data_IF_452670743551
#
_entry.id   IF_452670743551
#
_cell.length_a   1.000
_cell.length_b   1.000
_cell.length_c   1.000
_cell.angle_alpha   90.00
_cell.angle_beta   90.00
_cell.angle_gamma   90.00
#
_symmetry.space_group_name_H-M   'P 1'
#
loop_
_entity.id
_entity.type
_entity.pdbx_description
1 polymer ?
#
# COMPACT_ATOMS: atom_id res chain seq x y z
N UNK A 1 -32.69 21.00 52.35
CA UNK A 1 -32.33 19.80 52.03
C UNK A 1 -30.95 19.63 51.01
N UNK A 2 -29.73 19.61 51.34
CA UNK A 2 -28.78 20.07 50.47
C UNK A 2 -28.80 17.96 49.46
N UNK A 3 -28.84 18.37 48.26
CA UNK A 3 -28.69 17.53 47.04
C UNK A 3 -27.53 16.68 47.23
N UNK A 4 -27.80 15.31 46.77
CA UNK A 4 -25.88 14.32 47.47
C UNK A 4 -26.08 14.30 46.12
N UNK A 5 -24.73 14.96 45.81
CA UNK A 5 -23.48 14.25 44.27
C UNK A 5 -23.40 13.17 44.21
N UNK A 6 -24.02 12.57 43.22
CA UNK A 6 -23.71 10.92 42.66
C UNK A 6 -22.55 10.60 41.83
N UNK A 7 -21.24 11.01 42.40
CA UNK A 7 -20.51 10.37 41.23
C UNK A 7 -20.96 9.11 41.45
N UNK A 8 -21.42 9.04 40.08
CA UNK A 8 -20.87 7.39 39.63
C UNK A 8 -19.46 6.46 39.67
N UNK A 9 -19.12 5.79 40.69
CA UNK A 9 -17.97 4.83 40.76
C UNK A 9 -18.12 3.99 39.13
N UNK A 10 -17.19 4.84 38.11
CA UNK A 10 -17.13 3.81 37.01
C UNK A 10 -15.56 3.04 37.65
N UNK A 11 -15.91 2.13 38.75
CA UNK A 11 -14.84 1.08 38.64
C UNK A 11 -15.31 -0.15 38.42
N UNK A 12 -14.38 -0.80 37.16
CA UNK A 12 -14.57 -2.06 37.17
C UNK A 12 -14.28 -2.50 35.56
N UNK A 13 -13.99 -1.94 35.09
CA UNK A 13 -13.21 -2.14 33.43
C UNK A 13 -11.70 -2.68 33.65
N UNK A 14 -11.69 -4.02 33.84
CA UNK A 14 -10.54 -5.33 33.82
C UNK A 14 -9.50 -4.02 32.33
N UNK A 15 -8.13 -3.49 32.78
CA UNK A 15 -7.61 -2.99 31.07
C UNK A 15 -7.26 -4.27 30.74
N UNK A 16 -8.19 -4.43 29.52
CA UNK A 16 -7.86 -5.43 28.07
C UNK A 16 -6.55 -4.74 27.84
N UNK A 17 -5.23 -5.67 27.73
CA UNK A 17 -3.90 -4.91 27.34
C UNK A 17 -4.30 -4.49 25.73
N UNK A 18 -4.33 -3.37 25.31
CA UNK A 18 -3.97 -3.35 23.68
C UNK A 18 -2.79 -3.56 23.11
N UNK A 19 -2.38 -5.05 24.03
CA UNK A 19 -0.97 -5.50 23.77
C UNK A 19 -1.30 -5.39 21.67
N UNK A 20 -0.69 -4.17 21.06
CA UNK A 20 -0.91 -4.38 19.35
C UNK A 20 -0.06 -5.33 19.00
N UNK A 21 -0.34 -6.67 18.68
CA UNK A 21 0.37 -8.02 18.07
C UNK A 21 1.41 -6.95 16.87
N UNK A 22 2.16 -6.80 17.17
CA UNK A 22 3.41 -6.43 16.10
C UNK A 22 3.39 -7.01 15.23
N UNK A 23 2.86 -7.86 14.63
CA UNK A 23 2.99 -8.76 13.57
C UNK A 23 2.25 -7.91 12.17
N UNK A 24 3.25 -7.61 11.30
CA UNK A 24 2.94 -6.82 10.08
C UNK A 24 2.78 -7.78 9.10
N UNK A 25 0.98 -8.25 9.08
CA UNK A 25 0.68 -8.97 7.94
C UNK A 25 1.10 -8.34 6.56
N UNK A 26 1.72 -8.68 5.97
CA UNK A 26 1.65 -8.28 4.24
C UNK A 26 0.64 -8.61 3.29
N UNK A 27 -0.34 -7.83 3.03
CA UNK A 27 -1.18 -8.47 2.30
C UNK A 27 -0.67 -7.54 0.85
N UNK A 28 -0.90 -9.03 -0.34
CA UNK A 28 -0.47 -8.44 -1.13
C UNK A 28 -1.36 -7.36 -1.62
N UNK A 29 -0.92 -6.38 -2.49
CA UNK A 29 -1.76 -5.65 -2.72
C UNK A 29 -2.60 -6.25 -4.28
N UNK A 30 -3.83 -6.00 -4.21
CA UNK A 30 -5.00 -6.76 -5.25
C UNK A 30 -4.74 -5.32 -6.15
N UNK A 31 -4.22 -4.90 -6.64
CA UNK A 31 -3.89 -3.81 -7.62
C UNK A 31 -4.19 -4.33 -8.75
N UNK A 32 -5.21 -5.29 -9.30
CA UNK A 32 -5.53 -5.65 -10.36
C UNK A 32 -6.92 -4.85 -10.83
N UNK A 33 -6.29 -4.47 -12.15
CA UNK A 33 -7.26 -3.39 -12.64
C UNK A 33 -7.40 -1.90 -12.36
N UNK A 34 -6.17 -1.23 -11.33
CA UNK A 34 -6.09 0.07 -11.44
C UNK A 34 -5.80 0.86 -12.65
N UNK A 35 -6.23 1.77 -12.73
CA UNK A 35 -5.70 2.83 -13.75
C UNK A 35 -3.98 2.43 -13.73
N UNK A 36 -3.31 3.10 -12.24
CA UNK A 36 -1.99 2.76 -12.43
C UNK A 36 -1.24 1.73 -13.35
N UNK A 37 -1.63 0.67 -12.99
CA UNK A 37 -1.59 -0.63 -13.45
C UNK A 37 -1.78 -1.02 -14.64
N UNK A 38 -3.17 -0.27 -15.47
CA UNK A 38 -3.04 -0.05 -17.11
C UNK A 38 -2.11 0.69 -17.52
N UNK A 39 -1.63 1.96 -16.76
CA UNK A 39 -0.35 2.61 -17.41
C UNK A 39 0.68 2.02 -17.21
N UNK A 40 1.30 1.15 -16.10
CA UNK A 40 2.30 0.36 -16.17
C UNK A 40 2.36 -0.79 -17.21
N UNK A 41 1.17 -1.60 -17.27
CA UNK A 41 1.38 -2.46 -18.21
C UNK A 41 1.16 -2.30 -20.08
N UNK A 42 0.68 -0.90 -20.31
CA UNK A 42 1.20 -0.06 -21.79
C UNK A 42 2.29 0.38 -21.83
N UNK A 43 3.46 0.71 -20.88
CA UNK A 43 4.08 1.92 -20.94
C UNK A 43 4.93 1.11 -20.86
N UNK A 44 5.09 0.53 -19.48
CA UNK A 44 6.63 -0.18 -18.74
C UNK A 44 6.38 -1.86 -18.56
N UNK A 45 6.09 -2.31 -19.56
CA UNK A 45 5.63 -4.02 -19.29
C UNK A 45 6.77 -4.72 -19.23
N UNK A 46 8.01 -4.21 -20.17
CA UNK A 46 9.52 -4.96 -19.70
C UNK A 46 9.65 -4.69 -18.30
N UNK A 47 9.35 -3.61 -17.60
CA UNK A 47 10.32 -3.44 -16.15
C UNK A 47 9.45 -4.30 -15.44
N UNK A 48 7.87 -3.75 -15.39
CA UNK A 48 7.14 -4.67 -14.61
C UNK A 48 7.70 -5.94 -14.62
N UNK A 49 7.44 -7.03 -16.20
CA UNK A 49 7.93 -7.98 -15.98
C UNK A 49 8.93 -8.83 -15.14
N UNK A 50 10.41 -7.56 -15.13
CA UNK A 50 11.18 -8.09 -14.49
C UNK A 50 11.37 -7.49 -13.06
N UNK A 51 10.73 -7.03 -12.45
CA UNK A 51 10.04 -6.53 -10.87
C UNK A 51 9.52 -7.59 -10.46
N UNK A 52 7.91 -7.81 -10.91
CA UNK A 52 7.55 -9.05 -11.04
C UNK A 52 8.25 -10.27 -10.63
N UNK A 53 9.09 -10.95 -11.74
CA UNK A 53 9.84 -11.96 -11.68
C UNK A 53 10.40 -11.85 -10.97
N UNK A 54 11.59 -10.62 -10.37
CA UNK A 54 12.06 -10.40 -8.91
C UNK A 54 11.84 -10.54 -8.10
N UNK A 55 10.39 -10.25 -7.33
CA UNK A 55 9.32 -10.71 -6.61
C UNK A 55 8.96 -11.96 -6.41
N UNK A 56 9.12 -12.13 -7.68
CA UNK A 56 8.29 -13.82 -7.38
C UNK A 56 9.40 -14.73 -6.87
N UNK A 57 10.87 -14.50 -7.13
CA UNK A 57 11.72 -15.20 -6.90
C UNK A 57 12.77 -14.57 -5.35
N UNK A 58 12.47 -13.93 -5.37
CA UNK A 58 12.60 -13.34 -3.66
C UNK A 58 11.42 -13.45 -2.66
N UNK A 59 9.95 -14.43 -3.14
CA UNK A 59 9.35 -14.34 -1.45
C UNK A 59 8.87 -13.23 -1.24
N UNK A 60 8.63 -12.30 -2.49
CA UNK A 60 7.78 -10.61 -2.16
C UNK A 60 8.45 -10.09 -1.34
N UNK A 61 9.52 -10.16 -1.43
CA UNK A 61 10.58 -9.41 -0.49
C UNK A 61 11.20 -8.30 -1.32
N UNK A 62 10.37 -7.35 -1.18
CA UNK A 62 10.84 -6.11 -1.97
C UNK A 62 12.19 -5.75 -2.07
N UNK A 63 12.94 -5.44 -0.39
CA UNK A 63 14.17 -5.49 -0.21
C UNK A 63 15.16 -5.59 -1.25
N UNK A 64 15.06 -7.16 -1.83
CA UNK A 64 15.71 -7.75 -2.75
C UNK A 64 15.21 -7.06 -4.28
N UNK A 65 14.57 -6.10 -4.60
CA UNK A 65 14.13 -6.29 -5.66
C UNK A 65 14.64 -4.49 -5.99
N UNK A 66 14.88 -3.70 -5.44
CA UNK A 66 15.37 -2.24 -4.56
C UNK A 66 15.83 -2.06 -6.66
N UNK A 67 17.08 -2.17 -7.02
CA UNK A 67 17.43 -2.06 -8.30
C UNK A 67 16.25 -2.24 -9.17
N UNK A 68 15.33 -3.18 -9.51
CA UNK A 68 14.69 -3.50 -10.32
C UNK A 68 13.27 -2.53 -10.11
N UNK A 69 12.59 -2.38 -8.81
CA UNK A 69 12.28 -1.47 -8.46
C UNK A 69 12.35 0.49 -8.77
N UNK A 70 13.38 0.19 -8.72
CA UNK A 70 14.22 1.74 -9.14
C UNK A 70 14.15 2.59 -10.51
N UNK A 71 14.28 1.00 -11.45
CA UNK A 71 14.26 1.38 -13.18
C UNK A 71 12.82 1.34 -13.36
N UNK A 72 11.78 0.52 -12.83
CA UNK A 72 10.35 0.60 -13.02
C UNK A 72 9.82 1.77 -12.49
N UNK A 73 10.09 2.90 -11.26
CA UNK A 73 9.79 3.58 -10.53
C UNK A 73 10.14 5.09 -11.61
N UNK A 74 10.91 4.84 -12.46
CA UNK A 74 11.59 5.94 -13.37
C UNK A 74 10.50 5.67 -14.81
N UNK A 75 10.30 4.82 -15.62
CA UNK A 75 9.54 4.43 -15.92
C UNK A 75 7.81 4.90 -15.41
N UNK A 76 7.80 5.06 -14.83
CA UNK A 76 6.41 5.03 -14.31
C UNK A 76 6.28 6.78 -14.09
N UNK A 77 7.36 7.44 -13.41
CA UNK A 77 7.34 8.83 -13.42
C UNK A 77 6.95 9.63 -14.84
N UNK A 78 8.04 8.36 -15.64
CA UNK A 78 7.73 8.90 -17.10
C UNK A 78 6.36 9.00 -17.66
N UNK A 79 5.57 7.68 -17.79
CA UNK A 79 4.30 7.50 -18.27
C UNK A 79 3.45 7.86 -17.64
N UNK A 80 3.30 8.54 -16.10
CA UNK A 80 2.12 8.92 -15.58
C UNK A 80 2.22 10.61 -16.06
N UNK A 81 3.73 11.00 -16.11
CA UNK A 81 3.59 12.53 -16.67
C UNK A 81 3.27 12.86 -18.27
N UNK A 82 3.38 11.84 -18.89
CA UNK A 82 2.67 11.81 -20.45
C UNK A 82 0.97 11.53 -20.14
N UNK A 83 0.63 10.72 -19.30
CA UNK A 83 -0.52 10.23 -19.12
C UNK A 83 -1.45 11.71 -18.87
N UNK A 84 -1.01 11.96 -17.92
CA UNK A 84 -1.23 13.11 -17.22
C UNK A 84 -1.12 14.39 -18.14
N UNK A 85 -0.20 14.67 -19.23
CA UNK A 85 -0.06 15.54 -20.20
C UNK A 85 -1.16 15.61 -21.51
N UNK A 86 -1.68 14.44 -22.05
CA UNK A 86 -2.39 13.88 -22.90
C UNK A 86 -3.67 13.73 -22.39
N UNK A 87 -5.02 14.55 -22.36
CA UNK A 87 -6.18 15.16 -22.39
C UNK A 87 -7.10 13.59 -23.10
N UNK A 88 -6.52 12.72 -23.69
CA UNK A 88 -6.66 11.32 -24.48
C UNK A 88 -7.74 10.45 -23.47
N UNK A 89 -6.34 10.60 -22.35
CA UNK A 89 -6.28 9.43 -21.00
C UNK A 89 -7.13 9.67 -19.88
N UNK A 90 -8.56 9.01 -20.34
CA UNK A 90 -9.31 9.04 -18.93
C UNK A 90 -9.54 7.72 -18.34
N UNK A 91 -9.22 7.62 -17.34
CA UNK A 91 -9.41 6.37 -16.42
C UNK A 91 -10.55 6.68 -15.27
#
# INVERSE_FOLDING_TARGET
MPMENMVHMFGGTKKKSTLVDERVIYFPREDEGSPRQSILDKFCQADVKTFRNCMSLNNYDENKCLVTKGILDKCAASAFKKVNSEPEWIF
#
